data_IF_658143298650
#
_entry.id   IF_658143298650
#
_cell.length_a   1.000
_cell.length_b   1.000
_cell.length_c   1.000
_cell.angle_alpha   90.00
_cell.angle_beta   90.00
_cell.angle_gamma   90.00
#
_symmetry.space_group_name_H-M   'P 1'
#
loop_
_entity.id
_entity.type
_entity.pdbx_description
1 polymer ?
#
# COMPACT_ATOMS: atom_id res chain seq x y z
N UNK A 1 -21.74 14.30 1.56
CA UNK A 1 -20.98 14.13 2.55
C UNK A 1 -20.54 12.55 2.57
N UNK A 2 -19.10 12.84 2.15
CA UNK A 2 -18.45 11.49 2.20
C UNK A 2 -18.67 10.38 3.63
N UNK A 3 -19.70 9.72 3.77
CA UNK A 3 -20.00 8.65 5.20
C UNK A 3 -18.40 7.49 4.90
N UNK A 4 -17.84 7.83 5.82
CA UNK A 4 -16.15 7.51 5.74
C UNK A 4 -16.73 5.86 5.98
N UNK A 5 -16.40 5.13 4.93
CA UNK A 5 -16.19 3.49 4.62
C UNK A 5 -15.29 3.07 5.73
N UNK A 6 -15.45 2.37 6.16
CA UNK A 6 -14.36 1.50 6.86
C UNK A 6 -14.79 0.26 6.87
N UNK A 7 -13.26 -0.21 6.50
CA UNK A 7 -12.95 -2.03 6.07
C UNK A 7 -13.48 -2.32 7.79
N UNK A 8 -14.10 -3.74 7.38
CA UNK A 8 -14.00 -4.33 8.53
C UNK A 8 -13.29 -5.92 8.51
N UNK A 9 -12.70 -6.21 9.47
CA UNK A 9 -12.06 -7.47 9.52
C UNK A 9 -12.73 -8.85 10.93
N UNK A 10 -12.13 -9.34 11.10
CA UNK A 10 -13.20 -10.78 12.05
C UNK A 10 -12.79 -10.11 13.84
N UNK A 11 -11.92 -9.53 13.94
CA UNK A 11 -11.94 -8.33 15.30
C UNK A 11 -11.53 -7.34 14.92
N UNK A 12 -12.02 -6.81 14.06
CA UNK A 12 -10.84 -4.90 13.63
C UNK A 12 -11.75 -4.12 12.79
N UNK A 13 -12.34 -2.69 13.09
CA UNK A 13 -12.55 -1.77 12.15
C UNK A 13 -11.24 -1.09 11.96
N UNK A 14 -11.30 -0.81 10.50
CA UNK A 14 -10.10 0.06 10.52
C UNK A 14 -10.34 0.60 9.38
N UNK A 15 -9.85 2.24 9.04
CA UNK A 15 -9.78 2.91 7.86
C UNK A 15 -7.86 3.71 7.58
N UNK A 16 -7.28 2.62 7.10
CA UNK A 16 -5.98 3.09 7.16
C UNK A 16 -5.37 3.27 5.94
N UNK A 17 -4.71 4.56 5.16
CA UNK A 17 -4.40 4.58 3.96
C UNK A 17 -2.72 5.12 4.58
N UNK A 18 -1.98 5.24 3.54
CA UNK A 18 -0.18 5.30 3.21
C UNK A 18 -0.28 5.97 2.37
N UNK A 19 0.59 6.95 2.37
CA UNK A 19 1.18 7.33 1.33
C UNK A 19 3.00 6.92 1.14
N UNK A 20 3.14 6.48 0.11
CA UNK A 20 4.39 6.00 0.27
C UNK A 20 5.06 6.52 -0.80
N UNK A 21 6.47 7.13 -0.79
CA UNK A 21 7.21 7.48 -1.66
C UNK A 21 8.95 7.05 -1.80
N UNK A 22 8.67 6.27 -3.41
CA UNK A 22 9.97 5.43 -3.66
C UNK A 22 10.72 6.14 -4.54
N UNK A 23 12.21 6.15 -4.51
CA UNK A 23 13.01 6.88 -5.11
C UNK A 23 13.86 5.83 -6.06
N UNK A 24 13.95 6.02 -7.49
CA UNK A 24 15.42 5.33 -7.74
C UNK A 24 16.67 5.51 -7.52
N UNK A 25 17.33 4.74 -7.50
CA UNK A 25 18.77 4.51 -6.83
C UNK A 25 19.59 5.97 -7.34
N UNK A 26 19.88 6.83 -7.08
CA UNK A 26 21.10 7.85 -7.51
C UNK A 26 20.10 8.94 -8.03
N UNK A 27 18.36 8.76 -7.91
CA UNK A 27 17.56 10.08 -8.50
C UNK A 27 17.50 10.00 -9.81
N UNK A 28 17.62 8.58 -10.43
CA UNK A 28 17.77 8.68 -12.52
C UNK A 28 16.19 8.67 -12.71
N UNK A 29 16.16 9.40 -13.46
CA UNK A 29 14.84 9.51 -14.62
C UNK A 29 14.52 8.23 -15.19
N UNK A 30 14.49 7.28 -14.34
CA UNK A 30 14.07 5.83 -15.57
C UNK A 30 12.41 5.76 -15.44
N UNK A 31 11.93 6.17 -15.09
CA UNK A 31 10.41 5.93 -14.71
C UNK A 31 9.71 6.23 -16.47
N UNK A 32 10.19 5.66 -17.32
CA UNK A 32 9.63 5.80 -18.77
C UNK A 32 7.73 5.17 -18.56
N UNK A 33 6.89 5.56 -19.47
CA UNK A 33 5.79 4.96 -19.56
C UNK A 33 5.60 3.58 -19.10
N UNK A 34 6.39 2.45 -19.66
CA UNK A 34 6.59 1.25 -20.00
C UNK A 34 7.33 1.18 -18.88
N UNK A 35 7.89 1.61 -17.90
CA UNK A 35 8.51 1.15 -16.51
C UNK A 35 7.61 1.34 -15.70
N UNK A 36 7.13 2.74 -15.96
CA UNK A 36 5.37 2.94 -15.27
C UNK A 36 4.67 2.03 -14.81
N UNK A 37 4.04 1.52 -16.29
CA UNK A 37 2.88 0.74 -16.47
C UNK A 37 3.99 -0.82 -15.65
N UNK A 38 5.20 -1.36 -15.54
CA UNK A 38 5.36 -2.97 -15.24
C UNK A 38 5.68 -2.43 -13.92
N UNK A 39 6.03 -1.26 -13.09
CA UNK A 39 5.66 -0.99 -11.45
C UNK A 39 4.36 -0.99 -11.37
N UNK A 40 3.44 -0.20 -12.02
CA UNK A 40 1.89 -0.46 -11.80
C UNK A 40 1.70 -1.63 -11.59
N UNK A 41 1.58 -2.99 -12.43
CA UNK A 41 1.32 -4.11 -12.15
C UNK A 41 1.92 -5.05 -10.52
N UNK A 42 3.68 -4.49 -10.50
CA UNK A 42 4.26 -5.05 -9.81
C UNK A 42 3.42 -4.69 -8.41
N UNK A 43 3.54 -3.49 -8.15
CA UNK A 43 2.65 -2.70 -6.96
C UNK A 43 1.55 -3.44 -6.62
N UNK A 44 0.44 -3.58 -8.12
CA UNK A 44 -1.13 -4.38 -7.31
C UNK A 44 -0.44 -5.29 -6.93
N UNK A 45 0.14 -6.08 -7.74
CA UNK A 45 0.55 -7.95 -7.27
C UNK A 45 0.67 -7.70 -5.84
N UNK A 46 1.52 -6.73 -5.30
CA UNK A 46 2.30 -6.86 -3.99
C UNK A 46 1.64 -6.35 -3.04
N UNK A 47 0.27 -5.37 -3.15
CA UNK A 47 -0.57 -4.97 -2.33
C UNK A 47 -1.35 -6.34 -2.54
N UNK A 48 -2.22 -6.44 -3.05
CA UNK A 48 -3.06 -8.11 -2.97
C UNK A 48 -2.63 -9.27 -2.63
N UNK A 49 -1.28 -9.70 -2.51
CA UNK A 49 -0.76 -10.42 -1.77
C UNK A 49 -0.60 -10.21 -0.52
N UNK A 50 -0.46 -8.92 0.34
CA UNK A 50 -0.78 -8.28 1.72
C UNK A 50 -2.20 -8.34 1.95
N UNK A 51 -2.90 -8.54 1.38
CA UNK A 51 -4.46 -8.12 1.63
C UNK A 51 -4.61 -6.03 1.78
N UNK A 52 -3.50 -5.83 1.06
CA UNK A 52 -3.47 -4.62 0.77
C UNK A 52 -4.41 -4.01 -0.73
N UNK A 53 -4.16 -2.91 -0.90
CA UNK A 53 -4.80 -1.72 -1.81
C UNK A 53 -4.33 -1.05 -2.48
N UNK A 54 -3.82 -1.26 -4.36
CA UNK A 54 -3.37 0.12 -4.44
C UNK A 54 -4.00 1.36 -4.84
N UNK A 55 -4.67 2.17 -4.22
CA UNK A 55 -5.47 2.96 -4.50
C UNK A 55 -5.48 3.93 -5.14
N UNK A 56 -4.42 4.62 -5.32
CA UNK A 56 -3.66 5.71 -6.29
C UNK A 56 -1.96 5.11 -6.75
N UNK A 57 -2.05 5.25 -7.70
CA UNK A 57 -0.18 5.59 -7.91
C UNK A 57 0.26 6.15 -9.41
N UNK A 58 1.16 6.98 -9.11
CA UNK A 58 2.06 7.77 -9.74
C UNK A 58 3.18 7.87 -9.74
N UNK A 59 4.18 8.21 -11.06
CA UNK A 59 5.19 8.07 -10.79
C UNK A 59 5.70 9.29 -12.13
N UNK A 60 6.64 9.95 -11.25
CA UNK A 60 7.46 11.13 -12.00
C UNK A 60 8.68 11.40 -12.23
N UNK A 61 9.60 11.09 -13.56
CA UNK A 61 10.91 10.67 -13.73
C UNK A 61 11.85 10.06 -12.69
N UNK A 62 11.99 10.24 -11.51
CA UNK A 62 13.15 10.11 -10.65
C UNK A 62 12.24 9.56 -9.35
N UNK A 63 10.90 9.50 -8.93
CA UNK A 63 10.17 9.53 -8.08
C UNK A 63 8.67 8.57 -7.75
N UNK A 64 8.27 7.97 -7.63
CA UNK A 64 6.84 7.18 -7.29
C UNK A 64 6.12 7.52 -6.17
N UNK A 65 5.04 7.72 -6.38
CA UNK A 65 4.05 7.95 -5.01
C UNK A 65 2.87 7.14 -5.22
N UNK A 66 2.85 6.50 -4.18
CA UNK A 66 1.31 5.06 -4.29
C UNK A 66 0.73 5.64 -2.82
N UNK A 67 -0.67 6.05 -3.17
CA UNK A 67 -1.37 5.63 -1.98
C UNK A 67 -1.67 4.39 -1.98
N UNK A 68 -1.99 3.31 -0.82
CA UNK A 68 -1.83 2.27 -0.10
C UNK A 68 -3.18 2.35 0.96
N UNK A 69 -4.16 1.44 0.76
CA UNK A 69 -5.10 0.93 2.08
C UNK A 69 -4.67 -0.66 2.45
N UNK A 70 -4.34 -0.51 3.82
CA UNK A 70 -3.50 -1.50 4.02
C UNK A 70 -4.27 -2.02 5.50
N UNK A 71 -4.51 -3.33 5.75
CA UNK A 71 -5.16 -4.00 7.21
C UNK A 71 -4.10 -4.11 8.32
N UNK A 72 -4.59 -3.62 9.66
CA UNK A 72 -3.88 -3.00 10.31
C UNK A 72 -2.43 -4.17 11.06
N UNK A 73 -3.01 -5.32 10.73
CA UNK A 73 -2.22 -6.54 10.53
C UNK A 73 -0.82 -6.28 9.42
N UNK A 74 -0.44 -5.53 8.55
CA UNK A 74 0.41 -5.40 7.96
C UNK A 74 1.37 -4.49 8.40
N UNK A 75 2.72 -5.01 8.61
CA UNK A 75 3.86 -4.11 8.98
C UNK A 75 4.76 -3.19 7.86
N UNK A 76 4.32 -1.72 7.72
CA UNK A 76 4.41 -1.20 6.16
C UNK A 76 5.89 -1.79 6.04
N UNK A 77 7.08 -1.74 7.18
CA UNK A 77 8.29 -1.78 6.69
C UNK A 77 8.06 -3.35 5.56
N UNK A 78 7.89 -4.23 5.74
CA UNK A 78 7.51 -5.23 4.89
C UNK A 78 6.79 -4.95 3.73
N UNK A 79 5.89 -4.20 3.73
CA UNK A 79 5.24 -4.15 2.41
C UNK A 79 5.81 -3.76 1.53
N UNK A 80 6.60 -2.03 1.93
CA UNK A 80 7.71 -1.65 1.52
C UNK A 80 8.89 -2.18 0.95
N UNK A 81 9.48 -3.49 1.60
CA UNK A 81 10.71 -3.60 1.32
C UNK A 81 9.86 -5.02 -0.40
N UNK A 82 8.92 -5.97 0.25
CA UNK A 82 8.41 -6.29 -0.46
C UNK A 82 7.70 -5.56 -2.44
N UNK A 83 7.30 -4.53 -1.94
CA UNK A 83 7.36 -3.44 -3.09
C UNK A 83 8.44 -2.90 -4.12
N UNK A 84 9.56 -2.78 -3.26
CA UNK A 84 10.92 -2.66 -3.64
C UNK A 84 11.50 -3.63 -4.83
N UNK A 85 11.71 -4.65 -3.57
CA UNK A 85 12.18 -6.20 -4.08
C UNK A 85 11.80 -6.54 -4.95
N UNK A 86 9.88 -6.87 -5.46
CA UNK A 86 9.29 -7.44 -6.46
C UNK A 86 9.51 -6.65 -7.46
N UNK A 87 9.26 -5.37 -7.71
CA UNK A 87 9.19 -4.41 -8.57
C UNK A 87 10.41 -4.09 -9.60
N UNK A 88 12.03 -4.32 -8.61
CA UNK A 88 13.06 -4.06 -9.02
C UNK A 88 13.11 -4.93 -9.70
N UNK A 89 12.80 -6.14 -9.29
CA UNK A 89 13.14 -7.76 -10.42
C UNK A 89 12.40 -7.78 -11.15
N UNK A 90 11.00 -7.46 -11.64
CA UNK A 90 10.39 -7.30 -12.92
C UNK A 90 10.62 -5.86 -14.12
N UNK A 91 11.33 -5.48 -13.30
CA UNK A 91 11.70 -4.09 -14.53
C UNK A 91 12.90 -4.58 -14.54
N UNK A 92 13.67 -5.11 -14.17
CA UNK A 92 14.76 -5.65 -14.48
C UNK A 92 15.31 -6.53 -15.36
N UNK A 93 14.16 -8.16 -15.48
CA UNK A 93 14.27 -9.14 -16.10
C UNK A 93 13.75 -8.24 -17.71
N UNK A 94 13.20 -7.35 -17.94
CA UNK A 94 13.03 -6.48 -19.25
C UNK A 94 14.10 -6.36 -19.73
N UNK A 95 15.11 -5.88 -19.26
CA UNK A 95 16.43 -5.17 -20.12
C UNK A 95 16.47 -4.19 -20.54
N UNK A 96 15.63 -3.19 -20.31
CA UNK A 96 15.08 -2.07 -21.46
C UNK A 96 16.66 -0.61 -21.03
N UNK A 97 17.11 -0.40 -22.42
CA UNK A 97 18.27 0.48 -21.73
C UNK A 97 18.06 1.67 -21.44
N UNK A 98 16.98 2.39 -21.15
CA UNK A 98 17.01 3.29 -20.67
C UNK A 98 16.91 3.20 -19.26
N UNK A 99 17.02 2.02 -18.30
CA UNK A 99 17.62 1.28 -16.93
C UNK A 99 18.43 0.87 -16.77
N UNK A 100 18.71 0.30 -17.88
CA UNK A 100 20.46 -0.38 -17.84
C UNK A 100 21.53 0.26 -17.73
N UNK A 101 21.56 1.50 -18.83
CA UNK A 101 22.07 2.78 -18.96
C UNK A 101 22.57 3.41 -17.69
N UNK A 102 20.95 3.63 -16.77
CA UNK A 102 21.00 5.10 -15.57
C UNK A 102 21.58 3.81 -14.80
N UNK A 103 21.35 2.86 -14.75
CA UNK A 103 21.25 1.94 -13.86
C UNK A 103 22.68 1.12 -13.46
N UNK A 104 23.73 1.35 -13.16
CA UNK A 104 24.98 0.03 -12.88
C UNK A 104 24.60 -0.48 -11.86
N UNK A 105 24.84 -1.74 -11.86
CA UNK A 105 24.83 -2.66 -10.88
C UNK A 105 23.78 -3.36 -10.66
N UNK A 106 23.52 -3.76 -8.97
CA UNK A 106 21.94 -4.90 -8.98
C UNK A 106 20.94 -3.87 -8.57
N UNK A 107 20.71 -2.97 -7.85
CA UNK A 107 19.38 -1.94 -7.36
C UNK A 107 18.85 -1.05 -8.08
N UNK A 108 17.60 -1.29 -8.23
CA UNK A 108 16.85 -0.19 -9.03
C UNK A 108 16.41 0.94 -7.87
N UNK A 109 16.28 0.76 -7.00
CA UNK A 109 15.62 1.64 -5.78
C UNK A 109 17.07 2.12 -4.76
N UNK A 110 16.61 3.69 -4.03
CA UNK A 110 17.42 4.12 -2.89
C UNK A 110 17.01 2.58 -2.35
N UNK A 111 18.09 2.50 -1.10
CA UNK A 111 17.71 1.99 0.06
C UNK A 111 16.56 2.53 0.77
N UNK A 112 16.77 4.28 1.20
CA UNK A 112 15.62 4.75 1.43
C UNK A 112 14.09 5.03 1.30
N UNK A 113 13.04 5.48 2.29
CA UNK A 113 11.46 5.29 1.66
C UNK A 113 11.37 6.72 2.81
N UNK A 114 10.02 6.76 1.85
CA UNK A 114 9.19 7.63 2.80
C UNK A 114 8.22 7.41 2.96
N UNK A 115 7.28 7.42 4.11
CA UNK A 115 5.96 6.68 4.46
C UNK A 115 5.21 7.91 5.24
N UNK A 116 4.00 8.28 4.58
CA UNK A 116 3.37 9.46 5.46
C UNK A 116 1.63 8.74 5.78
N UNK A 117 1.23 8.97 6.99
CA UNK A 117 -0.22 8.35 7.00
C UNK A 117 -1.33 9.14 6.19
N UNK A 118 -1.97 8.68 5.94
CA UNK A 118 -3.23 9.15 4.83
C UNK A 118 -4.15 9.13 5.46
N UNK A 119 -5.35 10.34 5.57
CA UNK A 119 -6.66 10.19 5.87
C UNK A 119 -6.55 9.75 7.29
N UNK A 120 -6.74 10.95 8.04
CA UNK A 120 -7.51 10.79 9.28
C UNK A 120 -8.38 11.37 9.28
N UNK A 121 -9.41 10.29 10.07
CA UNK A 121 -10.94 10.41 10.35
C UNK A 121 -10.76 12.03 11.00
N UNK A 122 -11.94 12.94 10.53
CA UNK A 122 -11.92 14.20 11.05
C UNK A 122 -12.35 13.68 12.32
N UNK A 123 -12.29 14.48 13.48
CA UNK A 123 -12.34 14.50 14.82
C UNK A 123 -13.79 13.97 15.23
N UNK A 124 -14.47 14.53 14.54
CA UNK A 124 -16.32 14.21 14.66
C UNK A 124 -16.30 12.75 14.25
N UNK A 125 -15.41 12.17 13.34
CA UNK A 125 -15.98 10.58 13.12
C UNK A 125 -15.08 9.57 14.43
N UNK A 126 -14.54 10.24 14.73
CA UNK A 126 -13.85 9.58 16.12
C UNK A 126 -14.08 10.18 16.85
N UNK A 127 -14.70 10.72 17.27
CA UNK A 127 -16.25 10.94 18.28
C UNK A 127 -17.30 10.34 18.27
N UNK A 128 -17.40 10.25 17.12
CA UNK A 128 -18.81 9.50 17.02
C UNK A 128 -18.08 7.97 17.08
N UNK A 129 -17.36 7.27 16.67
CA UNK A 129 -16.63 5.74 17.00
C UNK A 129 -16.61 5.84 18.17
N UNK A 130 -16.28 6.46 19.11
CA UNK A 130 -16.13 6.39 20.30
C UNK A 130 -17.30 6.62 21.25
N UNK A 131 -18.12 7.33 20.92
CA UNK A 131 -19.48 7.10 21.34
C UNK A 131 -20.67 6.56 21.07
N UNK A 132 -20.22 5.61 19.92
CA UNK A 132 -21.02 3.93 19.68
C UNK A 132 -20.34 3.08 20.34
N UNK A 133 -19.13 2.80 20.75
CA UNK A 133 -18.62 1.86 21.78
C UNK A 133 -19.48 1.59 22.89
N UNK A 134 -20.42 2.56 23.64
CA UNK A 134 -20.89 1.92 24.55
C UNK A 134 -21.96 1.14 24.39
N UNK A 135 -22.55 0.94 23.65
CA UNK A 135 -24.19 0.45 23.26
C UNK A 135 -23.94 -0.93 23.52
N UNK A 136 -24.54 -1.47 24.67
CA UNK A 136 -24.52 -2.95 25.05
C UNK A 136 -25.22 -4.25 24.06
N UNK A 137 -25.39 -3.34 23.09
CA UNK A 137 -26.25 -4.18 21.83
C UNK A 137 -25.55 -4.69 20.70
N UNK A 138 -24.38 -5.64 21.05
CA UNK A 138 -24.04 -6.55 20.16
C UNK A 138 -24.62 -7.69 20.06
N UNK A 139 -25.40 -8.16 19.16
CA UNK A 139 -25.75 -9.13 18.48
C UNK A 139 -24.77 -10.40 18.38
N UNK A 140 -24.51 -11.33 19.69
CA UNK A 140 -23.85 -12.32 19.87
C UNK A 140 -23.73 -13.06 18.49
N UNK A 141 -22.32 -13.15 17.73
CA UNK A 141 -22.38 -14.05 16.88
C UNK A 141 -22.36 -15.55 17.20
N UNK A 142 -23.74 -16.19 16.20
CA UNK A 142 -24.32 -17.15 16.79
C UNK A 142 -23.44 -18.65 16.25
N UNK A 143 -23.30 -19.11 17.28
CA UNK A 143 -22.36 -20.37 17.73
C UNK A 143 -22.70 -21.64 16.74
N UNK A 144 -21.99 -21.83 15.45
CA UNK A 144 -21.97 -22.97 14.77
C UNK A 144 -21.92 -24.13 15.04
N UNK A 145 -23.93 -24.30 15.23
CA UNK A 145 -24.08 -26.02 16.12
C UNK A 145 -22.64 -26.89 15.34
N UNK A 146 -22.13 -28.18 15.91
CA UNK A 146 -21.72 -29.27 15.70
C UNK A 146 -23.25 -29.69 15.44
N UNK A 147 -22.88 -30.38 13.77
CA UNK A 147 -24.39 -31.00 13.04
C UNK A 147 -23.60 -32.75 13.64
N UNK A 148 -24.62 -33.51 14.25
CA UNK A 148 -24.59 -34.93 14.41
C UNK A 148 -23.62 -36.00 13.60
#
# INVERSE_FOLDING_TARGET
MATADFRTGRHVVYKLHVHIVLVPKYRREVMTQRVTACLRDAFSDVCGRYGATLDAFESDGDHAHLLVSYPPKVALSKLVMSLKTISSMKVRAENWPEVTRALWGKHFWSPSYCVVSAGGAPLEVIKTYIENQQSPNRPGRPRKGKQP
#
